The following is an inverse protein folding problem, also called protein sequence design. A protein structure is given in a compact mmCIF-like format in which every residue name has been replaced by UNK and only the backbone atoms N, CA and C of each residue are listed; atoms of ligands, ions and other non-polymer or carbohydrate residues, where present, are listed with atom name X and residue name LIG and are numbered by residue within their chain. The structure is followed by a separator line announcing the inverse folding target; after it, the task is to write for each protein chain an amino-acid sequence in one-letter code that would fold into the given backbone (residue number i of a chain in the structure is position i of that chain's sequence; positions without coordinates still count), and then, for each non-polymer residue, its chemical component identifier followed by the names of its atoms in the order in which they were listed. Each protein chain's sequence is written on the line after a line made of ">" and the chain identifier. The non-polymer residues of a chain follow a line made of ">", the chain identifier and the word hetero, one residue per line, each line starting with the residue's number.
data_IF_855701371154
#
_entry.id   IF_855701371154
#
_cell.length_a   1.000
_cell.length_b   1.000
_cell.length_c   1.000
_cell.angle_alpha   90.00
_cell.angle_beta   90.00
_cell.angle_gamma   90.00
#
_symmetry.space_group_name_H-M   'P 1'
#
loop_
_entity.id
_entity.type
_entity.pdbx_description
1 polymer ?
#
# COMPACT_ATOMS: atom_id res chain seq x y z
N UNK A 1 -21.50 -24.11 -4.44
CA UNK A 1 -21.52 -23.68 -5.22
C UNK A 1 -21.04 -22.08 -4.30
N UNK A 2 -19.56 -21.24 -4.07
CA UNK A 2 -19.51 -20.28 -4.53
C UNK A 2 -18.50 -19.81 -3.84
N UNK A 3 -17.10 -20.34 -5.12
CA UNK A 3 -15.43 -19.83 -4.74
C UNK A 3 -15.44 -18.46 -5.71
N UNK A 4 -15.95 -16.96 -4.69
CA UNK A 4 -15.49 -15.75 -5.25
C UNK A 4 -14.67 -15.36 -4.22
N UNK A 5 -13.26 -15.79 -4.73
CA UNK A 5 -12.42 -14.78 -3.65
C UNK A 5 -12.01 -13.43 -4.53
N UNK A 6 -12.69 -12.68 -3.67
CA UNK A 6 -12.37 -11.30 -4.43
C UNK A 6 -11.02 -11.20 -4.36
N UNK A 7 -10.98 -10.15 -5.97
CA UNK A 7 -9.82 -10.01 -6.80
C UNK A 7 -8.58 -9.74 -5.71
N UNK A 8 -7.51 -10.60 -5.92
CA UNK A 8 -6.46 -10.71 -4.31
C UNK A 8 -5.51 -9.34 -5.09
N UNK A 9 -6.18 -7.94 -4.87
CA UNK A 9 -5.38 -6.89 -5.26
C UNK A 9 -3.94 -6.85 -5.22
N UNK A 10 -3.50 -7.20 -3.87
CA UNK A 10 -2.03 -7.16 -3.24
C UNK A 10 -1.28 -8.36 -4.32
N UNK A 11 -2.08 -9.30 -4.90
CA UNK A 11 -1.13 -10.40 -5.96
C UNK A 11 -0.68 -9.62 -7.58
N UNK A 12 -1.69 -8.67 -7.57
CA UNK A 12 -1.51 -8.36 -9.53
C UNK A 12 -0.70 -6.99 -8.96
N UNK A 13 -0.60 -6.16 -8.00
CA UNK A 13 0.57 -4.94 -8.47
C UNK A 13 1.81 -5.28 -8.59
N UNK A 14 2.17 -6.51 -7.97
CA UNK A 14 3.57 -6.72 -8.90
C UNK A 14 3.58 -7.11 -10.24
N UNK A 15 2.96 -7.67 -10.73
CA UNK A 15 2.54 -8.01 -12.48
C UNK A 15 2.25 -6.67 -13.21
N UNK A 16 1.68 -5.68 -12.23
CA UNK A 16 1.20 -4.85 -12.98
C UNK A 16 2.74 -3.71 -12.61
N UNK A 17 2.83 -3.39 -11.60
CA UNK A 17 4.31 -2.83 -11.78
C UNK A 17 5.57 -3.36 -12.77
N UNK A 18 5.44 -4.43 -12.90
CA UNK A 18 6.08 -5.52 -14.34
C UNK A 18 6.07 -5.10 -15.57
N UNK A 19 4.61 -5.39 -15.79
CA UNK A 19 4.06 -4.08 -17.07
C UNK A 19 4.14 -2.83 -17.35
N UNK A 20 4.25 -2.72 -16.54
CA UNK A 20 4.28 -0.62 -16.30
C UNK A 20 6.00 -0.76 -16.77
N UNK A 21 6.45 -1.08 -16.55
CA UNK A 21 8.93 -1.30 -16.38
C UNK A 21 8.72 -1.97 -17.83
N UNK A 22 7.68 -2.46 -18.28
CA UNK A 22 8.01 -3.39 -20.17
C UNK A 22 7.65 -2.76 -20.93
N UNK A 23 6.55 -1.93 -20.64
CA UNK A 23 5.91 -0.83 -21.23
C UNK A 23 7.12 0.56 -21.64
N UNK A 24 7.53 0.76 -20.94
CA UNK A 24 8.09 1.61 -20.38
C UNK A 24 9.53 1.56 -21.69
N UNK A 25 10.31 0.73 -21.18
CA UNK A 25 11.23 0.07 -21.94
C UNK A 25 11.00 -0.08 -23.54
N UNK A 26 9.83 -1.31 -23.73
CA UNK A 26 8.77 -0.87 -25.28
C UNK A 26 9.15 -0.05 -26.16
N UNK A 27 8.48 1.09 -25.11
CA UNK A 27 8.08 2.76 -25.61
C UNK A 27 9.91 3.08 -25.56
N UNK A 28 10.52 3.60 -25.28
CA UNK A 28 11.74 4.11 -25.20
C UNK A 28 12.54 3.45 -25.92
N UNK A 29 12.53 2.12 -26.13
CA UNK A 29 13.15 1.23 -27.50
C UNK A 29 12.72 1.89 -28.62
N UNK A 30 11.41 1.77 -28.86
CA UNK A 30 10.93 2.52 -30.22
C UNK A 30 11.06 3.91 -30.48
N UNK A 31 11.30 4.49 -29.51
CA UNK A 31 11.77 6.06 -29.53
C UNK A 31 13.35 6.42 -29.98
N UNK A 32 14.14 5.21 -29.84
CA UNK A 32 15.41 5.03 -30.51
C UNK A 32 16.00 4.93 -31.81
N UNK A 33 14.79 3.85 -32.28
CA UNK A 33 15.00 2.99 -33.67
C UNK A 33 14.15 4.35 -34.03
N UNK A 34 13.91 4.91 -33.49
CA UNK A 34 12.86 5.79 -34.76
C UNK A 34 10.97 5.07 -35.29
N UNK A 35 11.02 4.41 -34.56
CA UNK A 35 9.65 3.98 -34.68
C UNK A 35 8.51 5.03 -34.25
N UNK A 36 8.67 5.86 -33.20
CA UNK A 36 8.04 6.73 -32.64
C UNK A 36 8.60 7.67 -32.63
N UNK A 37 7.96 9.28 -32.56
CA UNK A 37 8.66 10.63 -32.87
C UNK A 37 9.21 11.04 -31.57
N UNK A 38 9.92 11.56 -31.34
CA UNK A 38 10.88 12.12 -30.45
C UNK A 38 10.20 13.30 -29.12
N UNK A 39 9.09 13.18 -29.44
CA UNK A 39 8.05 14.50 -28.96
C UNK A 39 8.20 14.98 -27.47
N UNK A 40 7.45 16.18 -27.04
CA UNK A 40 7.12 16.62 -26.42
C UNK A 40 6.08 15.30 -25.54
N UNK A 41 4.82 15.17 -26.11
CA UNK A 41 4.00 14.07 -25.57
C UNK A 41 4.31 12.48 -25.21
N UNK A 42 5.13 11.76 -26.11
CA UNK A 42 5.89 10.77 -25.77
C UNK A 42 6.61 10.96 -24.53
N UNK A 43 7.40 12.16 -24.50
CA UNK A 43 8.25 12.22 -22.98
C UNK A 43 7.44 12.83 -21.90
N UNK A 44 6.34 13.13 -22.15
CA UNK A 44 5.68 13.19 -20.87
C UNK A 44 4.78 12.03 -20.61
N UNK A 45 4.08 11.02 -21.68
CA UNK A 45 3.84 9.79 -21.49
C UNK A 45 4.80 9.07 -20.51
N UNK A 46 6.34 8.66 -20.69
CA UNK A 46 7.40 8.07 -20.38
C UNK A 46 7.73 8.98 -18.77
N UNK A 47 7.16 9.85 -18.80
CA UNK A 47 7.47 10.25 -17.47
C UNK A 47 6.20 10.01 -16.31
N UNK A 48 5.08 10.12 -16.89
CA UNK A 48 3.84 9.66 -16.04
C UNK A 48 4.04 8.01 -15.71
N UNK A 49 4.45 7.50 -16.63
CA UNK A 49 4.93 5.88 -16.16
C UNK A 49 5.68 5.72 -15.20
N UNK A 50 6.76 6.74 -15.26
CA UNK A 50 7.70 6.38 -14.05
C UNK A 50 6.77 7.03 -12.57
N UNK A 51 5.96 7.86 -12.57
CA UNK A 51 5.12 8.47 -11.66
C UNK A 51 4.28 7.44 -11.25
N UNK A 52 3.50 7.13 -11.94
CA UNK A 52 2.70 5.71 -11.91
C UNK A 52 3.31 4.40 -10.67
N UNK A 53 4.62 3.44 -11.71
CA UNK A 53 5.65 2.89 -11.20
C UNK A 53 6.07 3.24 -9.71
N UNK A 54 6.05 4.81 -9.50
CA UNK A 54 6.70 5.39 -8.12
C UNK A 54 5.88 4.76 -7.17
N UNK A 55 4.21 5.71 -7.60
CA UNK A 55 3.54 5.54 -6.75
C UNK A 55 3.19 4.16 -6.09
N UNK A 56 3.03 3.28 -7.31
CA UNK A 56 2.27 1.84 -6.95
C UNK A 56 3.76 0.93 -5.96
N UNK A 57 4.90 1.28 -6.28
CA UNK A 57 5.99 0.68 -5.22
C UNK A 57 5.47 1.16 -3.90
N UNK A 58 5.75 2.45 -4.05
CA UNK A 58 5.61 2.89 -2.39
C UNK A 58 4.12 2.02 -1.67
N UNK A 59 2.90 1.98 -2.49
CA UNK A 59 1.55 0.98 -2.41
C UNK A 59 1.67 -0.47 -2.10
N UNK A 60 2.43 -0.87 -2.60
CA UNK A 60 2.97 -2.24 -2.65
C UNK A 60 3.06 -3.30 -1.18
N UNK A 61 3.44 -2.37 -0.77
CA UNK A 61 3.65 -3.24 0.89
C UNK A 61 2.07 -3.39 1.38
N UNK A 62 1.41 -2.08 1.72
CA UNK A 62 -0.03 -1.80 2.73
C UNK A 62 -0.83 -2.65 1.54
N UNK A 63 -0.93 -2.83 0.27
CA UNK A 63 -1.69 -3.84 -0.28
C UNK A 63 -1.51 -5.18 -0.44
N UNK A 64 -0.44 -5.88 -0.44
CA UNK A 64 0.33 -7.29 0.28
C UNK A 64 -0.11 -7.33 1.24
N UNK A 65 -0.30 -6.52 2.63
CA UNK A 65 -0.47 -6.39 3.95
C UNK A 65 -2.01 -7.15 3.75
N UNK A 66 -2.74 -6.00 3.16
CA UNK A 66 -4.24 -5.75 3.42
C UNK A 66 -4.85 -7.09 2.42
N UNK A 67 -3.88 -7.66 1.77
CA UNK A 67 -4.44 -8.88 0.86
C UNK A 67 -4.66 -10.26 1.65
N UNK A 68 -3.54 -10.21 3.00
CA UNK A 68 -3.23 -11.09 3.52
C UNK A 68 -1.76 -11.64 2.73
N UNK A 69 -1.52 -11.00 1.49
CA UNK A 69 -0.05 -11.55 1.59
C UNK A 69 1.45 -11.46 2.29
N UNK A 70 1.34 -10.69 3.08
CA UNK A 70 2.51 -10.07 4.06
C UNK A 70 2.09 -9.56 5.38
N UNK A 71 1.78 -11.02 6.47
CA UNK A 71 1.83 -10.94 7.72
C UNK A 71 2.79 -10.70 8.51
N UNK A 72 2.76 -10.37 9.66
CA UNK A 72 3.94 -10.43 10.44
C UNK A 72 4.75 -9.10 10.27
N UNK A 73 5.12 -8.46 9.41
CA UNK A 73 5.44 -7.03 9.41
C UNK A 73 4.26 -6.07 9.11
N UNK A 74 3.73 -5.05 9.99
CA UNK A 74 3.28 -4.41 9.38
C UNK A 74 3.95 -2.92 8.74
N UNK A 75 3.10 -2.38 7.35
CA UNK A 75 4.01 -1.82 6.51
C UNK A 75 3.44 -0.07 7.25
N UNK A 76 4.03 1.10 7.41
CA UNK A 76 3.61 2.07 7.06
C UNK A 76 2.39 2.81 6.29
N UNK A 77 1.37 3.47 6.72
CA UNK A 77 0.41 3.59 6.18
C UNK A 77 0.97 4.99 4.69
N UNK A 78 0.62 5.19 3.56
CA UNK A 78 0.84 5.48 2.06
C UNK A 78 0.07 7.03 2.10
N UNK A 79 0.72 7.50 0.89
CA UNK A 79 -0.39 9.05 0.29
C UNK A 79 -2.08 7.96 0.41
N UNK A 80 -2.06 6.76 -0.36
CA UNK A 80 -3.19 6.17 -1.04
C UNK A 80 -3.98 4.97 0.25
N UNK A 81 -3.01 4.39 0.80
CA UNK A 81 -4.00 3.24 1.56
C UNK A 81 -3.13 3.34 2.91
N UNK A 82 -4.22 2.61 3.71
CA UNK A 82 -3.84 2.31 5.02
C UNK A 82 -3.80 0.82 5.12
N UNK A 83 -2.94 0.39 6.43
CA UNK A 83 -2.78 -1.29 6.71
C UNK A 83 -4.34 -1.32 7.16
N UNK A 84 -4.79 -2.28 6.96
CA UNK A 84 -6.11 -2.47 7.49
C UNK A 84 -5.98 -3.14 8.94
N UNK A 85 -7.09 -2.57 9.88
CA UNK A 85 -6.72 -2.10 11.03
C UNK A 85 -6.91 -3.72 11.94
N UNK A 86 -7.92 -5.00 11.42
CA UNK A 86 -8.27 -5.99 11.72
C UNK A 86 -6.73 -6.81 11.32
N UNK A 87 -6.45 -6.55 10.32
CA UNK A 87 -5.34 -7.61 9.88
C UNK A 87 -3.44 -6.77 10.91
N UNK A 88 -3.71 -5.59 11.25
CA UNK A 88 -2.58 -5.26 12.26
C UNK A 88 -2.85 -5.78 13.14
N UNK A 89 -3.70 -5.65 13.92
CA UNK A 89 -4.20 -6.22 15.34
C UNK A 89 -3.66 -7.70 15.51
N UNK A 90 -4.53 -8.85 14.15
CA UNK A 90 -3.90 -9.77 14.07
C UNK A 90 -2.25 -9.95 14.58
N UNK A 91 -1.76 -9.14 13.53
CA UNK A 91 -0.42 -9.11 13.65
C UNK A 91 0.75 -8.84 14.79
N UNK A 92 0.16 -8.23 15.50
CA UNK A 92 0.33 -7.58 16.69
C UNK A 92 -0.23 -8.92 18.05
N UNK A 93 -1.21 -9.51 17.44
CA UNK A 93 -1.30 -11.05 18.30
C UNK A 93 -0.60 -12.17 18.18
N UNK A 94 -0.04 -12.41 17.22
CA UNK A 94 1.06 -13.21 16.76
C UNK A 94 2.55 -12.91 16.81
N UNK A 95 2.55 -11.61 16.97
CA UNK A 95 3.76 -11.14 17.58
C UNK A 95 3.99 -11.14 19.04
N UNK A 96 2.81 -11.69 19.71
CA UNK A 96 3.38 -12.22 21.43
C UNK A 96 2.93 -10.36 22.09
N UNK A 97 2.33 -9.35 21.28
CA UNK A 97 2.33 -8.35 21.99
C UNK A 97 1.42 -8.64 23.21
N UNK A 98 0.98 -7.43 24.25
CA UNK A 98 -0.04 -7.24 25.20
C UNK A 98 -1.24 -6.81 24.06
N UNK A 99 -2.22 -7.55 25.49
CA UNK A 99 -3.61 -6.79 25.08
C UNK A 99 -3.32 -5.12 25.56
N UNK A 100 -3.07 -4.63 25.90
CA UNK A 100 -3.08 -3.56 26.01
C UNK A 100 -2.07 -2.54 25.05
N UNK A 101 -1.05 -3.23 24.68
CA UNK A 101 -0.49 -2.60 23.69
C UNK A 101 -1.22 -2.65 22.17
N UNK A 102 -2.09 -3.98 21.77
CA UNK A 102 -2.76 -4.22 20.79
C UNK A 102 -3.80 -3.11 20.89
N UNK A 103 -5.08 -2.83 22.21
CA UNK A 103 -5.84 -1.93 21.69
C UNK A 103 -5.12 -0.70 21.98
N UNK A 104 -4.33 -0.33 22.22
CA UNK A 104 -3.77 1.32 21.96
C UNK A 104 -3.35 1.35 20.36
N UNK A 105 -2.95 0.33 19.64
CA UNK A 105 -2.75 0.56 18.32
C UNK A 105 -3.64 0.73 17.47
N UNK A 106 -4.81 0.07 18.27
CA UNK A 106 -5.77 -0.26 17.36
C UNK A 106 -6.76 1.07 17.67
N UNK A 107 -6.49 1.83 18.87
CA UNK A 107 -6.75 3.30 19.40
C UNK A 107 -6.61 4.21 18.29
N UNK A 108 -5.19 4.30 18.28
CA UNK A 108 -4.28 5.27 17.32
C UNK A 108 -4.52 5.17 15.90
N UNK A 109 -5.10 4.13 15.45
CA UNK A 109 -5.07 3.81 13.89
C UNK A 109 -6.55 3.61 13.41
N UNK A 110 -7.49 3.58 14.48
CA UNK A 110 -9.44 2.91 13.95
C UNK A 110 -9.83 4.39 14.30
N UNK A 111 -9.26 5.80 14.42
CA UNK A 111 -10.19 7.49 14.50
C UNK A 111 -11.39 6.66 14.88
N UNK A 112 -11.05 6.24 15.93
CA UNK A 112 -12.05 6.81 17.57
C UNK A 112 -11.13 7.50 18.94
N UNK A 113 -11.46 8.78 19.33
CA UNK A 113 -10.54 10.04 20.03
C UNK A 113 -9.57 9.17 21.10
N UNK A 114 -8.76 9.36 21.51
CA UNK A 114 -8.01 8.90 22.95
C UNK A 114 -9.00 9.14 23.79
N UNK A 115 -9.47 8.10 24.71
CA UNK A 115 -10.15 7.62 25.83
C UNK A 115 -9.38 7.78 26.59
N UNK A 116 -8.64 8.50 27.20
CA UNK A 116 -7.79 7.90 28.72
C UNK A 116 -8.48 7.52 29.73
N UNK A 117 -8.13 6.16 29.69
CA UNK A 117 -9.22 5.87 31.13
C UNK A 117 -9.24 6.92 32.49
N UNK A 118 -8.17 7.93 32.34
CA UNK A 118 -8.12 8.75 33.11
C UNK A 118 -7.21 9.85 32.77
N UNK A 119 -7.90 11.09 32.22
CA UNK A 119 -7.54 12.08 31.76
C UNK A 119 -6.93 12.85 33.26
N UNK A 120 -6.20 13.87 33.60
CA UNK A 120 -5.50 14.31 34.98
C UNK A 120 -6.79 15.01 35.38
N UNK A 121 -7.41 14.88 36.40
CA UNK A 121 -8.33 15.66 37.37
C UNK A 121 -7.22 17.17 37.75
N UNK A 122 -7.74 17.87 36.93
CA UNK A 122 -7.84 19.45 37.27
C UNK A 122 -8.62 19.79 38.30
N UNK A 123 -7.93 19.72 39.75
CA UNK A 123 -8.79 20.03 40.87
C UNK A 123 -9.72 21.48 40.57
N UNK A 124 -10.35 21.85 40.84
CA UNK A 124 -11.15 23.17 40.46
C UNK A 124 -11.03 24.09 41.83
#
# INVERSE_FOLDING_TARGET
>A
MTFTAEPNIGSHIDEHIKFLRECKITFTGSIGRGDIPYTKSAMTLLNNIDVLIADEEADKEVLRFNSGDMMGMIPPATKHYRPDLDLRTQSLMDGGYTEAMINSDRQMWGGSPISFPNGPQWNK
#
